data_IF_760614086768
#
_entry.id   IF_760614086768
#
_cell.length_a   1.000
_cell.length_b   1.000
_cell.length_c   1.000
_cell.angle_alpha   90.00
_cell.angle_beta   90.00
_cell.angle_gamma   90.00
#
_symmetry.space_group_name_H-M   'P 1'
#
loop_
_entity.id
_entity.type
_entity.pdbx_description
1 polymer ?
#
# COMPACT_ATOMS: atom_id res chain seq x y z
N UNK A 1 -3.08 10.19 -17.41
CA UNK A 1 -3.95 10.76 -16.30
C UNK A 1 -2.48 11.93 -16.14
N UNK A 2 -2.48 13.17 -15.98
CA UNK A 2 -1.42 14.04 -15.01
C UNK A 2 -1.28 13.69 -13.68
N UNK A 3 -0.25 13.20 -13.12
CA UNK A 3 0.03 13.58 -11.80
C UNK A 3 -0.80 14.03 -11.35
N UNK A 4 -1.40 13.32 -9.95
CA UNK A 4 -1.80 14.43 -9.03
C UNK A 4 -1.16 14.46 -7.42
N UNK A 5 -1.04 15.75 -7.04
CA UNK A 5 -0.46 15.03 -5.50
C UNK A 5 -1.87 15.01 -4.39
N UNK A 6 -1.61 13.93 -3.57
CA UNK A 6 -3.05 13.65 -2.97
C UNK A 6 -2.64 13.33 -1.45
N UNK A 7 -1.37 13.51 -0.89
CA UNK A 7 -0.79 13.93 0.42
C UNK A 7 0.40 14.52 -0.15
N UNK A 8 0.55 15.91 1.21
CA UNK A 8 1.82 16.38 1.38
C UNK A 8 1.85 16.64 2.88
N UNK A 9 3.23 16.46 2.82
CA UNK A 9 3.99 16.64 4.56
C UNK A 9 5.33 17.05 4.45
N UNK A 10 5.95 17.24 5.59
CA UNK A 10 6.89 17.97 5.52
C UNK A 10 8.17 17.63 4.84
N UNK A 11 9.79 18.04 4.40
CA UNK A 11 10.53 17.57 3.67
C UNK A 11 10.84 16.30 4.78
N UNK A 12 10.63 15.21 4.11
CA UNK A 12 11.87 14.24 5.15
C UNK A 12 13.39 14.03 5.16
N UNK A 13 13.95 13.65 6.22
CA UNK A 13 15.57 13.66 6.39
C UNK A 13 15.78 12.04 5.55
N UNK A 14 17.06 13.10 5.02
CA UNK A 14 17.96 11.76 4.04
C UNK A 14 18.72 11.10 4.71
N UNK A 15 19.13 10.08 4.24
CA UNK A 15 20.56 9.20 5.06
C UNK A 15 20.77 8.09 4.54
N UNK A 16 21.40 6.88 5.09
CA UNK A 16 21.65 5.90 4.21
C UNK A 16 21.39 4.79 5.50
N UNK A 17 20.76 3.54 4.99
CA UNK A 17 20.27 2.16 5.46
C UNK A 17 21.96 1.61 5.87
N UNK A 18 22.08 2.28 7.80
CA UNK A 18 22.99 0.82 7.92
C UNK A 18 22.54 -0.50 8.20
N UNK A 19 21.59 -0.48 8.95
CA UNK A 19 21.12 -2.48 9.42
C UNK A 19 19.38 -2.07 9.34
N UNK A 20 18.90 -3.06 9.36
CA UNK A 20 17.43 -3.60 9.98
C UNK A 20 17.80 -4.93 11.10
N UNK A 21 16.88 -4.60 12.05
CA UNK A 21 17.04 -5.46 13.30
C UNK A 21 15.20 -6.09 13.51
N UNK A 22 15.30 -7.19 14.22
CA UNK A 22 13.77 -7.13 14.85
C UNK A 22 12.43 -7.04 14.35
N UNK A 23 12.76 -7.09 12.43
CA UNK A 23 11.64 -6.74 11.78
C UNK A 23 11.47 -5.34 11.93
N UNK A 24 11.39 -4.59 13.41
CA UNK A 24 10.16 -3.07 13.44
C UNK A 24 11.79 -1.78 13.89
N UNK A 25 12.92 -2.20 13.66
CA UNK A 25 14.00 -1.27 13.66
C UNK A 25 14.83 -0.88 12.55
N UNK A 26 15.64 0.04 12.63
CA UNK A 26 16.29 0.13 11.65
C UNK A 26 17.44 1.12 11.78
N UNK A 27 18.34 1.15 11.74
CA UNK A 27 19.82 2.39 11.85
C UNK A 27 19.73 3.43 10.83
N UNK A 28 20.03 4.47 10.88
CA UNK A 28 20.33 5.58 9.84
C UNK A 28 21.23 6.30 9.78
N UNK A 29 22.04 6.16 9.21
CA UNK A 29 23.14 7.91 9.34
C UNK A 29 22.09 8.35 8.31
N UNK A 30 22.11 9.93 9.10
CA UNK A 30 21.87 11.31 8.49
C UNK A 30 22.69 11.64 7.32
N UNK A 31 22.59 12.79 6.64
CA UNK A 31 23.88 13.19 5.77
C UNK A 31 24.75 14.32 6.63
N UNK A 32 23.98 14.76 8.00
CA UNK A 32 25.69 15.34 9.02
C UNK A 32 26.34 14.11 9.61
N UNK A 33 25.96 13.10 8.91
CA UNK A 33 26.92 11.72 9.59
C UNK A 33 26.10 11.78 11.15
N UNK A 34 25.06 12.20 11.59
CA UNK A 34 24.48 11.14 13.14
C UNK A 34 23.92 10.00 12.71
N UNK A 35 23.61 9.03 13.74
CA UNK A 35 23.29 7.64 13.36
C UNK A 35 22.14 7.93 14.06
N UNK A 36 20.99 7.54 13.78
CA UNK A 36 19.68 7.36 14.09
C UNK A 36 18.66 6.14 14.56
N UNK A 37 18.11 5.53 15.11
CA UNK A 37 17.56 4.59 15.06
C UNK A 37 15.66 4.98 14.91
N UNK A 38 15.42 4.32 13.60
CA UNK A 38 13.59 4.68 13.34
C UNK A 38 13.10 3.89 13.38
N UNK A 39 12.07 3.68 13.51
CA UNK A 39 10.56 2.42 13.69
C UNK A 39 10.59 2.22 12.20
N UNK A 40 10.63 0.85 11.72
CA UNK A 40 10.20 0.27 10.36
C UNK A 40 8.57 -0.35 10.76
N UNK A 41 7.90 0.21 9.86
CA UNK A 41 6.68 -0.12 10.11
C UNK A 41 6.10 -1.10 9.47
N UNK A 42 7.19 -1.50 8.35
CA UNK A 42 6.76 -2.77 7.31
C UNK A 42 7.87 -3.87 8.02
N UNK A 43 6.96 -4.74 9.05
CA UNK A 43 7.68 -6.03 9.39
C UNK A 43 7.49 -7.39 8.57
N UNK A 44 7.55 -7.07 6.84
CA UNK A 44 7.57 -8.41 6.29
C UNK A 44 9.05 -8.16 5.60
N UNK A 45 9.19 -8.90 4.92
CA UNK A 45 10.53 -9.18 4.26
C UNK A 45 11.35 -8.20 3.51
N UNK A 46 10.94 -7.09 2.78
CA UNK A 46 11.16 -6.10 2.04
C UNK A 46 11.64 -6.83 1.10
N UNK A 47 11.36 -7.24 0.07
CA UNK A 47 11.84 -7.61 -0.71
C UNK A 47 12.35 -7.16 -2.08
N UNK A 48 13.42 -6.57 -2.40
CA UNK A 48 14.21 -5.81 -3.16
C UNK A 48 13.73 -3.85 -2.81
N UNK A 49 14.12 -4.12 -1.64
CA UNK A 49 13.73 -2.73 -1.13
C UNK A 49 14.41 -2.27 0.10
N UNK A 50 14.41 -3.59 1.06
CA UNK A 50 15.84 -3.78 1.83
C UNK A 50 16.97 -3.77 1.47
N UNK A 51 17.67 -2.57 1.62
CA UNK A 51 19.31 -2.36 0.78
C UNK A 51 20.03 -1.67 1.57
N UNK A 52 21.03 -2.63 2.67
CA UNK A 52 21.92 -1.86 3.62
C UNK A 52 22.85 -0.82 2.99
N UNK A 53 23.25 0.24 3.12
CA UNK A 53 24.13 0.89 2.30
C UNK A 53 23.55 1.96 1.27
N UNK A 54 21.97 1.36 1.11
CA UNK A 54 21.39 2.53 0.07
C UNK A 54 20.29 3.49 0.98
N UNK A 55 20.19 4.53 -0.04
CA UNK A 55 19.36 5.86 0.61
C UNK A 55 17.98 5.29 0.63
N UNK A 56 17.69 6.17 2.03
CA UNK A 56 16.44 6.04 2.42
C UNK A 56 15.95 7.52 2.91
N UNK A 57 14.46 7.90 3.00
CA UNK A 57 14.18 8.96 4.14
C UNK A 57 13.29 8.79 4.90
N UNK A 58 13.58 9.41 6.14
CA UNK A 58 12.77 9.24 7.33
C UNK A 58 12.20 10.42 7.61
N UNK A 59 11.02 10.25 8.55
CA UNK A 59 10.56 11.44 9.00
C UNK A 59 10.56 11.44 10.21
N UNK A 60 11.16 12.66 10.65
CA UNK A 60 11.09 13.23 12.23
C UNK A 60 10.07 13.56 13.24
N UNK A 61 9.63 13.16 13.92
CA UNK A 61 8.21 13.27 14.62
C UNK A 61 8.74 13.12 16.19
N UNK A 62 9.37 14.93 16.68
CA UNK A 62 9.52 15.23 17.91
C UNK A 62 8.82 14.81 19.32
N UNK A 63 7.40 14.36 18.98
CA UNK A 63 6.44 14.18 20.17
C UNK A 63 7.20 13.26 21.07
N UNK A 64 7.14 13.81 22.37
CA UNK A 64 7.10 12.79 23.71
C UNK A 64 6.58 11.66 23.99
N UNK A 65 5.21 11.68 23.24
CA UNK A 65 4.55 10.50 23.28
C UNK A 65 4.89 8.87 22.78
N UNK A 66 6.05 9.39 21.95
CA UNK A 66 6.75 7.94 20.99
C UNK A 66 8.23 8.00 21.77
N UNK A 67 8.14 6.29 21.04
CA UNK A 67 9.56 5.71 21.78
C UNK A 67 10.45 6.32 20.65
N UNK A 68 10.49 6.34 19.65
CA UNK A 68 11.08 6.77 18.46
C UNK A 68 10.65 7.83 17.62
N UNK A 69 11.55 8.44 17.51
CA UNK A 69 11.22 10.08 16.70
C UNK A 69 11.35 10.14 15.25
N UNK A 70 11.82 8.93 14.89
CA UNK A 70 12.30 8.47 13.65
C UNK A 70 11.29 7.49 13.23
N UNK A 71 10.77 7.51 12.10
CA UNK A 71 9.85 6.38 10.69
C UNK A 71 10.37 6.37 9.68
N UNK A 72 10.71 5.11 9.17
CA UNK A 72 11.34 5.05 8.02
C UNK A 72 9.92 5.29 6.84
N UNK A 73 10.01 6.19 5.64
CA UNK A 73 9.19 6.16 4.85
C UNK A 73 9.49 5.54 3.62
N UNK A 74 10.56 6.33 3.28
CA UNK A 74 11.20 5.70 1.86
C UNK A 74 12.54 5.20 1.80
N UNK A 75 12.65 4.04 0.57
CA UNK A 75 14.01 3.54 0.53
C UNK A 75 13.75 3.85 -1.50
N UNK A 76 15.20 4.44 -1.32
CA UNK A 76 15.69 4.40 -2.79
C UNK A 76 16.13 2.79 -3.35
N UNK A 77 15.68 2.50 -4.70
CA UNK A 77 15.56 0.98 -4.99
C UNK A 77 16.02 1.59 -6.95
N UNK A 78 17.10 0.40 -7.48
CA UNK A 78 17.43 0.61 -8.57
C UNK A 78 16.33 0.30 -9.44
N UNK A 79 15.12 1.26 -10.46
CA UNK A 79 14.42 1.41 -11.52
C UNK A 79 14.31 0.10 -12.54
N UNK A 80 13.23 -0.29 -12.64
CA UNK A 80 12.91 -0.79 -14.19
C UNK A 80 13.37 -0.46 -15.20
N UNK A 81 12.89 0.58 -15.31
CA UNK A 81 13.45 1.65 -16.60
C UNK A 81 15.16 2.46 -16.51
N UNK A 82 15.85 1.74 -15.80
CA UNK A 82 17.15 2.44 -15.23
C UNK A 82 16.86 3.58 -14.18
N UNK A 83 18.00 3.88 -13.92
CA UNK A 83 17.93 5.05 -12.49
C UNK A 83 17.62 4.52 -11.44
N UNK A 84 16.60 5.51 -10.46
CA UNK A 84 16.33 4.93 -8.99
C UNK A 84 15.13 5.29 -9.29
N UNK A 85 14.35 4.77 -7.95
CA UNK A 85 13.17 5.28 -7.69
C UNK A 85 12.73 5.17 -6.42
N UNK A 86 12.43 6.28 -5.46
CA UNK A 86 11.68 6.07 -4.30
C UNK A 86 10.44 5.34 -3.77
N UNK A 87 10.62 3.85 -3.28
CA UNK A 87 9.77 3.47 -2.95
C UNK A 87 8.82 3.64 -1.44
N UNK A 88 7.94 3.79 -1.86
CA UNK A 88 7.09 3.94 0.06
C UNK A 88 7.21 3.14 0.82
N UNK A 89 8.10 2.63 1.97
CA UNK A 89 7.62 1.41 2.87
C UNK A 89 7.17 1.52 3.96
N UNK A 90 6.94 2.81 4.78
CA UNK A 90 5.75 2.75 5.43
C UNK A 90 4.38 2.31 5.33
N UNK A 91 4.07 0.97 6.04
CA UNK A 91 2.53 0.07 5.79
C UNK A 91 1.31 0.50 6.42
N UNK A 92 1.51 1.83 7.09
CA UNK A 92 0.25 2.71 7.88
C UNK A 92 0.02 3.71 6.57
N UNK A 93 0.87 4.08 5.72
CA UNK A 93 0.78 5.08 4.42
C UNK A 93 -0.50 5.04 3.63
N UNK A 94 -0.27 3.59 3.15
CA UNK A 94 -1.15 3.10 1.77
C UNK A 94 -3.16 3.36 2.07
N UNK A 95 -3.35 3.61 3.53
CA UNK A 95 -5.26 3.22 3.80
C UNK A 95 -5.23 5.13 3.61
N UNK A 96 -4.35 5.58 4.37
CA UNK A 96 -4.23 7.53 4.12
C UNK A 96 -4.45 8.01 2.27
N UNK A 97 -3.55 7.08 1.88
CA UNK A 97 -3.59 7.82 0.45
C UNK A 97 -4.83 7.22 -0.25
N UNK A 98 -5.03 6.14 -0.20
CA UNK A 98 -6.72 5.78 -0.92
C UNK A 98 -8.11 6.81 -0.18
N UNK A 99 -7.75 6.94 0.78
CA UNK A 99 -8.51 7.56 1.38
C UNK A 99 -8.61 9.12 0.57
N UNK A 100 -7.49 9.73 1.01
CA UNK A 100 -7.48 10.80 0.52
C UNK A 100 -7.71 10.81 -0.91
N UNK A 101 -7.40 9.93 -1.86
CA UNK A 101 -7.47 9.33 -3.33
C UNK A 101 -9.39 9.42 -3.68
N UNK A 102 -9.41 8.73 -3.05
CA UNK A 102 -11.01 8.86 -2.57
C UNK A 102 -11.80 9.61 -2.53
N UNK A 103 -11.64 10.59 -1.90
CA UNK A 103 -11.88 12.53 -1.75
C UNK A 103 -11.27 13.07 -2.32
N UNK A 104 -10.45 12.80 -3.25
CA UNK A 104 -10.30 14.11 -4.21
C UNK A 104 -11.18 13.20 -5.71
N UNK A 105 -12.30 11.90 -5.80
CA UNK A 105 -12.82 11.86 -6.35
C UNK A 105 -12.13 11.17 -7.67
N UNK A 106 -10.74 10.63 -7.49
CA UNK A 106 -10.01 9.90 -8.06
C UNK A 106 -9.95 8.65 -8.88
N UNK A 107 -10.98 8.07 -7.57
CA UNK A 107 -11.50 6.75 -7.85
C UNK A 107 -13.11 6.62 -8.27
N UNK A 108 -13.58 7.87 -8.25
CA UNK A 108 -14.97 7.48 -8.95
C UNK A 108 -15.22 6.42 -9.95
N UNK A 109 -14.49 7.08 -11.43
CA UNK A 109 -14.75 5.86 -12.94
C UNK A 109 -14.54 4.33 -12.47
N UNK A 110 -13.96 4.19 -11.05
CA UNK A 110 -14.49 2.28 -10.95
C UNK A 110 -15.67 2.31 -9.66
N UNK A 111 -15.37 3.06 -8.51
CA UNK A 111 -16.29 3.08 -7.58
C UNK A 111 -17.33 3.46 -7.35
N UNK A 112 -17.80 4.50 -8.34
CA UNK A 112 -19.00 5.17 -8.40
C UNK A 112 -18.24 6.35 -7.42
N UNK A 113 -19.62 7.52 -7.29
CA UNK A 113 -19.75 8.67 -6.17
C UNK A 113 -19.84 7.96 -4.82
N UNK A 114 -18.59 8.51 -3.99
CA UNK A 114 -18.88 8.23 -2.62
C UNK A 114 -19.48 9.14 -1.71
N UNK A 115 -20.38 8.71 -1.19
CA UNK A 115 -20.79 9.60 0.08
C UNK A 115 -20.41 9.24 1.85
N UNK A 116 -19.81 8.41 2.04
CA UNK A 116 -19.15 8.35 2.94
C UNK A 116 -18.09 7.42 3.35
N UNK A 117 -17.18 7.61 4.11
CA UNK A 117 -15.92 6.49 4.32
C UNK A 117 -15.69 5.88 5.65
N UNK A 118 -15.69 5.09 6.12
CA UNK A 118 -15.40 4.36 7.65
C UNK A 118 -14.55 3.45 8.00
N UNK A 119 -13.10 4.01 7.62
CA UNK A 119 -11.84 2.88 8.57
C UNK A 119 -12.31 1.93 9.27
N UNK A 120 -11.14 0.83 8.93
CA UNK A 120 -11.34 -0.01 10.27
C UNK A 120 -12.94 -1.02 11.01
N UNK A 121 -13.67 -1.09 9.98
CA UNK A 121 -14.84 -1.28 10.58
C UNK A 121 -14.88 -2.92 10.75
N UNK A 122 -15.20 -3.50 11.62
CA UNK A 122 -15.46 -4.93 11.98
C UNK A 122 -16.37 -5.87 10.64
N UNK A 123 -15.95 -6.79 10.25
CA UNK A 123 -16.59 -7.33 8.78
C UNK A 123 -16.11 -9.06 9.11
N UNK A 124 -16.98 -9.67 8.25
CA UNK A 124 -16.74 -11.22 8.14
C UNK A 124 -17.17 -11.70 9.35
N UNK A 125 -16.80 -13.50 9.51
CA UNK A 125 -17.43 -14.10 10.04
C UNK A 125 -17.17 -14.40 11.23
N UNK A 126 -18.49 -13.84 12.32
CA UNK A 126 -17.76 -13.64 13.39
C UNK A 126 -17.89 -11.62 14.10
N UNK A 127 -17.72 -11.15 12.75
CA UNK A 127 -16.22 -9.81 13.08
C UNK A 127 -15.20 -9.91 13.93
N UNK A 128 -14.90 -11.15 13.39
CA UNK A 128 -13.50 -10.99 14.11
C UNK A 128 -12.13 -10.21 13.26
N UNK A 129 -12.73 -9.66 11.64
CA UNK A 129 -11.73 -9.13 11.07
C UNK A 129 -12.21 -7.52 10.56
N UNK A 130 -11.18 -7.34 10.22
CA UNK A 130 -11.35 -5.55 10.17
C UNK A 130 -11.16 -5.42 8.35
N UNK A 131 -12.07 -4.62 8.41
CA UNK A 131 -11.82 -4.36 6.61
C UNK A 131 -11.08 -3.04 6.66
N UNK A 132 -10.09 -2.43 5.74
CA UNK A 132 -9.03 -0.95 5.66
C UNK A 132 -10.29 0.01 5.81
N UNK A 133 -11.45 -0.26 4.56
CA UNK A 133 -12.51 0.83 4.48
C UNK A 133 -13.74 0.53 4.12
N UNK A 134 -14.96 0.91 4.26
CA UNK A 134 -15.84 0.90 4.35
C UNK A 134 -16.90 1.74 3.74
N UNK A 135 -17.22 1.98 2.10
CA UNK A 135 -17.46 3.32 1.42
C UNK A 135 -19.44 3.06 1.61
N UNK A 136 -19.63 4.25 1.73
CA UNK A 136 -21.16 4.17 1.67
C UNK A 136 -21.34 5.37 -0.18
N UNK A 137 -21.80 4.39 -1.05
CA UNK A 137 -22.27 5.09 -2.13
C UNK A 137 -23.09 6.55 -2.13
N UNK A 138 -22.90 7.47 -2.91
CA UNK A 138 -23.92 8.89 -2.73
C UNK A 138 -25.12 8.24 -2.94
N UNK A 139 -25.76 9.09 -2.78
CA UNK A 139 -27.17 8.69 -2.93
C UNK A 139 -27.28 8.74 -4.97
N UNK A 140 -27.19 9.18 -5.36
CA UNK A 140 -26.46 9.23 -6.87
C UNK A 140 -26.12 8.44 -7.68
N UNK A 141 -25.36 7.06 -6.76
CA UNK A 141 -24.81 6.03 -7.05
C UNK A 141 -25.29 5.22 -7.98
N UNK A 142 -25.41 4.63 -9.04
CA UNK A 142 -25.75 3.60 -9.61
C UNK A 142 -25.97 2.44 -9.35
N UNK A 143 -24.88 1.66 -8.62
CA UNK A 143 -24.72 0.45 -7.63
C UNK A 143 -24.53 1.02 -6.25
N UNK A 144 -25.73 1.03 -5.79
CA UNK A 144 -25.95 1.41 -4.13
C UNK A 144 -25.59 0.69 -2.93
N UNK A 145 -24.55 -0.37 -3.52
CA UNK A 145 -24.69 -1.91 -2.44
C UNK A 145 -23.38 -1.00 -1.62
N UNK A 146 -23.05 -1.55 -0.45
CA UNK A 146 -21.57 -1.08 0.05
C UNK A 146 -20.18 -1.39 -0.02
N UNK A 147 -19.27 -0.97 -0.23
CA UNK A 147 -18.18 -1.28 -0.81
C UNK A 147 -17.05 -1.50 0.36
N UNK A 148 -16.35 -2.87 0.33
CA UNK A 148 -15.41 -3.34 1.18
C UNK A 148 -13.79 -3.05 0.54
N UNK A 149 -13.42 -2.46 1.15
CA UNK A 149 -12.17 -1.92 0.67
C UNK A 149 -10.62 -2.39 0.78
N UNK A 150 -10.23 -3.57 1.10
CA UNK A 150 -9.12 -4.17 1.74
C UNK A 150 -7.86 -3.51 0.96
N UNK A 151 -6.86 -3.25 1.82
CA UNK A 151 -5.87 -2.49 0.92
C UNK A 151 -4.07 -3.11 1.44
N UNK A 152 -3.22 -3.61 0.09
CA UNK A 152 -2.70 -4.22 0.35
C UNK A 152 -0.96 -3.41 -0.65
N UNK A 153 -0.16 -2.89 0.90
CA UNK A 153 0.84 -2.03 0.29
C UNK A 153 1.68 -3.10 -0.51
N UNK A 154 2.05 -3.07 -1.57
CA UNK A 154 2.47 -3.54 -2.65
C UNK A 154 3.96 -2.65 -2.86
N UNK A 155 5.25 -3.18 -2.59
CA UNK A 155 6.35 -2.64 -2.81
C UNK A 155 7.76 -3.81 -3.86
N UNK A 156 7.12 -4.95 -3.27
CA UNK A 156 7.96 -5.93 -4.68
C UNK A 156 7.73 -5.69 -5.94
N UNK A 157 8.55 -5.83 -6.73
CA UNK A 157 8.25 -6.09 -8.26
C UNK A 157 9.26 -6.79 -8.76
N UNK A 158 8.84 -7.55 -10.17
CA UNK A 158 10.42 -8.08 -10.84
C UNK A 158 10.32 -7.05 -12.29
N UNK A 159 11.02 -6.33 -12.59
CA UNK A 159 10.74 -5.10 -13.53
C UNK A 159 9.77 -4.51 -13.31
N UNK A 160 8.71 -3.48 -13.87
CA UNK A 160 7.67 -3.25 -14.11
C UNK A 160 6.83 -3.89 -13.89
N UNK A 161 6.64 -5.17 -13.04
CA UNK A 161 5.65 -5.60 -12.44
C UNK A 161 5.76 -5.76 -11.61
N UNK A 162 4.45 -5.14 -10.81
CA UNK A 162 4.49 -5.33 -9.09
C UNK A 162 3.89 -6.46 -8.69
N UNK A 163 4.37 -6.75 -7.73
CA UNK A 163 3.76 -8.34 -7.17
C UNK A 163 3.75 -8.12 -5.56
N UNK A 164 2.34 -9.05 -5.33
CA UNK A 164 2.20 -9.20 -4.03
C UNK A 164 1.34 -10.53 -3.49
N UNK A 165 1.86 -11.28 -2.20
CA UNK A 165 2.55 -11.07 -1.47
C UNK A 165 4.49 -10.88 -1.58
N UNK A 166 5.27 -10.79 -0.98
CA UNK A 166 6.53 -11.17 -1.21
C UNK A 166 7.10 -11.89 -0.05
N UNK A 167 6.12 -13.28 0.62
CA UNK A 167 6.10 -14.26 1.77
C UNK A 167 4.69 -14.45 1.74
N UNK A 168 4.44 -15.43 2.44
CA UNK A 168 3.33 -16.24 3.05
C UNK A 168 2.36 -15.57 3.62
N UNK A 169 1.64 -15.46 3.36
CA UNK A 169 0.13 -14.23 4.17
C UNK A 169 -0.87 -14.95 4.70
N UNK A 170 -0.93 -15.76 5.47
CA UNK A 170 -2.26 -16.51 6.03
C UNK A 170 -3.59 -15.50 6.27
N UNK A 171 -3.20 -14.46 6.99
CA UNK A 171 -4.31 -13.32 6.83
C UNK A 171 -4.27 -12.37 5.17
N UNK A 172 -3.69 -12.65 4.78
CA UNK A 172 -3.95 -11.93 3.33
C UNK A 172 -4.86 -12.99 2.59
N UNK A 173 -4.75 -14.46 2.53
CA UNK A 173 -5.55 -15.19 2.10
C UNK A 173 -6.84 -15.16 3.06
N UNK A 174 -6.89 -15.22 3.95
CA UNK A 174 -8.15 -15.14 5.02
C UNK A 174 -8.98 -13.82 4.10
N UNK A 175 -8.53 -12.85 4.10
CA UNK A 175 -9.35 -11.18 3.95
C UNK A 175 -9.85 -11.35 2.08
N UNK A 176 -9.18 -12.00 1.44
CA UNK A 176 -9.66 -12.60 -0.19
C UNK A 176 -10.76 -13.62 0.16
N UNK A 177 -11.05 -14.66 0.99
CA UNK A 177 -12.13 -14.96 1.55
C UNK A 177 -13.12 -14.23 1.82
N UNK A 178 -13.12 -13.68 2.85
CA UNK A 178 -13.46 -12.85 3.85
C UNK A 178 -14.49 -11.52 2.67
N UNK A 179 -13.31 -10.91 1.56
CA UNK A 179 -14.22 -10.20 0.34
C UNK A 179 -14.94 -11.31 -0.29
N UNK A 180 -15.05 -12.13 -0.52
CA UNK A 180 -16.04 -13.45 -1.49
C UNK A 180 -17.34 -13.40 -0.90
N UNK A 181 -16.75 -13.19 0.53
CA UNK A 181 -17.48 -12.91 1.37
C UNK A 181 -18.91 -12.76 1.63
N UNK A 182 -18.97 -11.63 1.43
CA UNK A 182 -19.97 -9.99 1.37
C UNK A 182 -20.33 -9.76 0.28
N UNK A 183 -20.25 -10.55 -0.67
CA UNK A 183 -21.15 -10.98 -2.35
C UNK A 183 -22.60 -11.67 -2.27
N UNK A 184 -23.65 -11.28 -2.93
CA UNK A 184 -23.80 -10.18 -3.56
C UNK A 184 -24.19 -9.16 -2.87
N UNK A 185 -24.44 -9.05 -1.83
CA UNK A 185 -24.94 -8.06 -1.00
C UNK A 185 -23.90 -6.69 -0.70
N UNK A 186 -22.67 -6.75 -1.15
CA UNK A 186 -21.97 -5.66 -1.05
C UNK A 186 -21.00 -5.95 -2.33
N UNK A 187 -20.29 -5.32 -2.72
CA UNK A 187 -18.44 -4.99 -3.62
C UNK A 187 -17.91 -5.04 -2.60
N UNK A 188 -16.90 -5.91 -2.94
CA UNK A 188 -15.47 -6.57 -2.26
C UNK A 188 -14.31 -6.12 -3.01
N UNK A 189 -13.85 -5.02 -3.09
CA UNK A 189 -12.77 -4.80 -3.62
C UNK A 189 -11.11 -4.47 -2.90
N UNK A 190 -10.38 -5.44 -3.58
CA UNK A 190 -9.03 -5.36 -3.40
C UNK A 190 -7.91 -4.16 -4.10
N UNK A 191 -7.78 -3.21 -3.10
CA UNK A 191 -6.63 -2.39 -3.75
C UNK A 191 -4.93 -2.53 -3.38
N UNK A 192 -4.15 -3.12 -4.22
CA UNK A 192 -3.13 -3.62 -4.31
C UNK A 192 -2.74 -1.41 -4.70
N UNK A 193 -2.02 -1.24 -3.25
CA UNK A 193 -1.80 -0.02 -3.46
C UNK A 193 -0.02 -0.17 -3.98
N UNK A 194 0.79 -0.15 -5.03
CA UNK A 194 1.32 -0.05 -5.49
C UNK A 194 2.51 1.21 -5.20
N UNK A 195 3.55 1.10 -3.95
CA UNK A 195 4.10 2.01 -3.28
C UNK A 195 5.50 2.65 -4.24
N UNK A 196 5.75 2.59 -5.86
CA UNK A 196 6.27 2.91 -6.30
C UNK A 196 6.02 3.08 -8.07
N UNK A 197 6.63 4.02 -8.53
CA UNK A 197 6.46 4.48 -9.53
C UNK A 197 6.55 3.62 -11.07
N UNK A 198 7.70 3.17 -10.81
CA UNK A 198 8.18 2.64 -11.79
C UNK A 198 7.38 1.43 -12.34
N UNK A 199 6.35 0.83 -11.43
CA UNK A 199 5.56 -0.40 -12.36
C UNK A 199 4.52 0.45 -13.08
N UNK A 200 4.52 -0.74 -14.15
CA UNK A 200 2.82 -0.71 -14.70
C UNK A 200 2.26 -1.57 -14.74
N UNK A 201 2.11 -2.55 -14.27
CA UNK A 201 1.53 -3.59 -14.05
C UNK A 201 1.29 -4.61 -12.64
N UNK A 202 0.27 -4.81 -12.34
CA UNK A 202 -0.06 -5.85 -10.97
C UNK A 202 -0.14 -7.37 -11.48
N UNK A 203 0.51 -8.30 -10.84
CA UNK A 203 -0.19 -9.76 -10.23
C UNK A 203 -0.18 -10.03 -8.64
N UNK A 204 -0.59 -11.13 -8.73
CA UNK A 204 -0.21 -11.90 -7.24
C UNK A 204 0.94 -12.44 -7.45
N UNK A 205 2.08 -12.79 -6.47
CA UNK A 205 2.99 -13.44 -5.76
C UNK A 205 3.28 -14.79 -5.88
N UNK A 206 3.11 -15.77 -7.04
CA UNK A 206 2.63 -16.84 -7.01
C UNK A 206 4.22 -17.71 -6.30
N UNK A 207 4.95 -16.96 -6.66
CA UNK A 207 6.37 -17.85 -6.43
C UNK A 207 6.53 -17.55 -4.79
N UNK A 208 6.27 -16.45 -4.08
CA UNK A 208 6.24 -16.40 -2.50
C UNK A 208 4.96 -16.61 -2.13
N UNK A 209 3.82 -16.87 -2.62
CA UNK A 209 2.55 -17.43 -1.79
C UNK A 209 1.69 -18.23 -2.99
N UNK A 210 1.62 -19.04 -3.68
CA UNK A 210 0.75 -20.10 -4.67
C UNK A 210 -0.41 -19.95 -4.12
N UNK A 211 -0.78 -19.92 -2.50
CA UNK A 211 -2.40 -20.40 -2.31
C UNK A 211 -2.79 -19.01 -2.16
N UNK A 212 -2.48 -18.00 -2.10
CA UNK A 212 -2.80 -16.26 -2.15
C UNK A 212 -2.96 -16.23 -3.49
N UNK A 213 -2.10 -16.78 -4.61
CA UNK A 213 -2.36 -16.46 -5.87
C UNK A 213 -3.59 -17.24 -6.80
N UNK A 214 -3.94 -18.53 -6.12
CA UNK A 214 -5.17 -19.17 -6.17
C UNK A 214 -6.33 -18.68 -5.93
N UNK A 215 -6.30 -18.29 -4.43
CA UNK A 215 -7.95 -17.07 -3.96
C UNK A 215 -7.68 -16.39 -5.13
N UNK A 216 -6.58 -15.39 -5.04
CA UNK A 216 -7.11 -14.25 -5.78
C UNK A 216 -7.68 -14.20 -7.38
N UNK A 217 -7.28 -15.30 -7.89
CA UNK A 217 -7.71 -15.76 -8.74
C UNK A 217 -9.68 -16.10 -8.61
N UNK A 218 -9.75 -16.98 -7.35
CA UNK A 218 -10.74 -17.30 -7.08
C UNK A 218 -11.82 -15.97 -7.10
N UNK A 219 -11.11 -15.49 -5.85
CA UNK A 219 -11.37 -13.91 -5.71
C UNK A 219 -12.01 -12.97 -7.26
N UNK A 220 -11.27 -13.00 -7.99
CA UNK A 220 -11.84 -12.52 -9.22
C UNK A 220 -12.75 -13.04 -10.32
N UNK A 221 -12.87 -14.55 -10.14
CA UNK A 221 -13.93 -14.93 -10.73
C UNK A 221 -15.40 -14.85 -9.70
N UNK A 222 -15.15 -15.03 -8.60
CA UNK A 222 -16.86 -14.84 -7.99
C UNK A 222 -16.99 -13.07 -8.07
N UNK A 223 -16.54 -12.39 -8.36
CA UNK A 223 -16.47 -10.83 -9.11
C UNK A 223 -15.89 -9.81 -7.57
N UNK A 224 -14.98 -10.59 -7.07
CA UNK A 224 -14.46 -8.99 -6.45
C UNK A 224 -13.84 -8.57 -6.83
N UNK A 225 -13.62 -7.31 -6.80
CA UNK A 225 -12.95 -5.76 -7.86
C UNK A 225 -11.45 -6.09 -7.48
N UNK A 226 -10.56 -6.06 -8.19
CA UNK A 226 -9.22 -6.14 -8.08
C UNK A 226 -8.69 -4.83 -8.61
N UNK A 227 -8.15 -3.63 -8.08
CA UNK A 227 -7.76 -2.64 -8.54
C UNK A 227 -6.65 -1.50 -7.93
N UNK A 228 -5.94 -2.45 -8.70
CA UNK A 228 -4.55 -1.95 -8.43
C UNK A 228 -4.15 0.05 -8.68
N UNK A 229 -3.93 0.53 -7.78
CA UNK A 229 -3.34 1.68 -7.71
C UNK A 229 -2.15 2.18 -7.72
N UNK A 230 -1.29 2.92 -8.55
CA UNK A 230 -0.05 3.45 -8.63
C UNK A 230 0.19 4.92 -7.84
N UNK A 231 1.13 5.05 -6.97
CA UNK A 231 1.71 5.99 -6.71
C UNK A 231 3.41 6.57 -6.80
N UNK A 232 3.87 7.19 -6.75
CA UNK A 232 4.45 7.95 -7.04
C UNK A 232 5.22 8.77 -5.88
N UNK A 233 6.77 8.77 -5.43
CA UNK A 233 6.78 9.28 -3.95
C UNK A 233 7.79 10.48 -4.20
N UNK A 234 7.79 11.62 -3.64
CA UNK A 234 8.61 12.34 -3.20
C UNK A 234 9.40 12.68 -1.73
N UNK A 235 9.95 14.00 -1.81
CA UNK A 235 10.60 13.83 -0.74
C UNK A 235 9.89 14.72 0.76
N UNK A 236 8.43 14.91 -0.40
CA UNK A 236 7.02 15.89 0.38
C UNK A 236 6.03 15.83 -0.03
N UNK A 237 5.63 15.18 -0.98
CA UNK A 237 4.50 14.33 -1.64
C UNK A 237 4.34 13.04 -2.05
N UNK A 238 3.27 12.36 -1.95
CA UNK A 238 2.53 11.30 -2.47
C UNK A 238 1.73 11.76 -3.51
N UNK A 239 2.08 11.09 -4.95
CA UNK A 239 1.42 11.29 -6.40
C UNK A 239 0.53 10.26 -6.70
N UNK A 240 -0.85 10.12 -7.17
CA UNK A 240 -1.78 9.73 -7.67
C UNK A 240 -1.32 9.35 -9.19
N UNK A 241 -0.63 8.54 -9.67
CA UNK A 241 -0.06 7.96 -10.83
C UNK A 241 -1.32 7.52 -12.06
N UNK A 242 -2.88 7.24 -11.30
CA UNK A 242 -3.57 6.04 -11.97
C UNK A 242 -3.69 4.94 -11.75
N UNK A 243 -4.27 3.68 -12.27
CA UNK A 243 -4.17 2.15 -11.95
C UNK A 243 -3.48 1.74 -12.64
N UNK A 244 -3.07 0.63 -12.26
CA UNK A 244 -2.29 -0.30 -13.35
C UNK A 244 -2.96 -1.75 -13.44
N UNK A 245 -2.97 -2.07 -14.94
CA UNK A 245 -3.73 -3.53 -15.47
C UNK A 245 -3.45 -4.42 -14.89
N UNK A 246 -4.09 -5.57 -14.44
CA UNK A 246 -3.44 -6.67 -14.11
C UNK A 246 -2.80 -7.80 -15.10
N UNK A 247 -2.06 -8.35 -14.71
CA UNK A 247 -1.58 -9.51 -15.34
C UNK A 247 -1.95 -10.46 -15.80
N UNK A 248 -2.05 -11.31 -16.36
CA UNK A 248 -3.62 -12.44 -16.74
C UNK A 248 -2.09 -13.55 -16.53
#
# INVERSE_FOLDING_TARGET
MAAVDVLKFEPLLEGVLLKRWKRFLCEVQLTDGEVVTAHCANTGPMTGVLLPGGKVRIRHDPSPKRKLAYTWEQAEVPAAGGGNCWVGVNTALPNRLLRATIEAGLLEPWLGPIGSIRPEVAYGLNRRSRIDLLLTPAPEAVDPRPIYVEVKNTTWSDGELALFPDTVTERGQKHLEELMGVLPDARGVLIPCLSRADVLRFAPGDSADPRYGQLFRQALAAGVEMLPCRFGFSNNSVQWLGTAPLQQ
#
